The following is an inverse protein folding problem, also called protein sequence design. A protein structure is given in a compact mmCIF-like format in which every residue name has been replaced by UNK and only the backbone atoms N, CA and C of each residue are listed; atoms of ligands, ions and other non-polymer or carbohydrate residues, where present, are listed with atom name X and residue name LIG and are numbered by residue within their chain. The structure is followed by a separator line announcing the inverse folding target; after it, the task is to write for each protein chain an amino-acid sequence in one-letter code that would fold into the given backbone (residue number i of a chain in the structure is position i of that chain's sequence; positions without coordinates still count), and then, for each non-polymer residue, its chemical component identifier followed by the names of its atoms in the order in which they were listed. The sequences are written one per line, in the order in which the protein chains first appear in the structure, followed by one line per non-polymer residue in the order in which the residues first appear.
data_IF_335763129567
#
_entry.id   IF_335763129567
#
_cell.length_a   1.000
_cell.length_b   1.000
_cell.length_c   1.000
_cell.angle_alpha   90.00
_cell.angle_beta   90.00
_cell.angle_gamma   90.00
#
_symmetry.space_group_name_H-M   'P 1'
#
loop_
_entity.id
_entity.type
_entity.pdbx_description
1 polymer ?
#
# COMPACT_ATOMS: atom_id res chain seq x y z
N UNK A 1 -10.40 13.54 -12.04
CA UNK A 1 -10.35 12.09 -11.43
C UNK A 1 -8.73 11.17 -12.27
N UNK A 2 -8.85 10.68 -13.21
CA UNK A 2 -8.22 9.78 -13.75
C UNK A 2 -6.51 10.42 -14.28
N UNK A 3 -6.49 11.42 -14.71
CA UNK A 3 -5.14 11.79 -14.80
C UNK A 3 -4.38 12.20 -13.55
N UNK A 4 -4.87 12.69 -12.48
CA UNK A 4 -4.73 12.92 -10.94
C UNK A 4 -3.96 11.13 -10.54
N UNK A 5 -4.81 10.17 -11.51
CA UNK A 5 -4.38 9.27 -10.62
C UNK A 5 -2.63 8.61 -11.07
N UNK A 6 -2.30 9.17 -12.64
CA UNK A 6 -1.48 9.17 -13.75
C UNK A 6 -0.38 9.29 -12.83
N UNK A 7 -0.35 10.95 -12.35
CA UNK A 7 0.43 11.39 -11.26
C UNK A 7 1.29 10.93 -10.03
N UNK A 8 2.61 10.91 -10.07
CA UNK A 8 3.61 10.31 -8.92
C UNK A 8 4.20 11.19 -8.31
N UNK A 9 3.78 12.82 -8.13
CA UNK A 9 4.26 13.77 -7.99
C UNK A 9 6.13 13.87 -8.32
N UNK A 10 5.97 13.75 -9.55
CA UNK A 10 7.01 13.94 -10.50
C UNK A 10 7.73 15.11 -10.62
N UNK A 11 7.17 16.44 -9.89
CA UNK A 11 7.01 17.92 -9.96
C UNK A 11 7.58 18.32 -11.52
N UNK A 12 8.13 17.57 -12.66
CA UNK A 12 8.86 18.36 -13.50
C UNK A 12 7.35 19.27 -13.93
N UNK A 13 6.44 18.95 -14.29
CA UNK A 13 5.49 19.83 -14.79
C UNK A 13 5.37 21.22 -13.63
N UNK A 14 5.71 21.23 -12.84
CA UNK A 14 6.24 22.58 -11.64
C UNK A 14 7.34 23.10 -12.50
N UNK A 15 8.36 22.52 -12.71
CA UNK A 15 9.60 23.35 -13.13
C UNK A 15 9.58 23.67 -14.35
N UNK A 16 8.27 23.21 -15.39
CA UNK A 16 8.23 23.65 -17.02
C UNK A 16 7.25 24.41 -17.20
N UNK A 17 6.52 24.81 -15.71
CA UNK A 17 5.22 25.73 -15.70
C UNK A 17 5.77 27.69 -15.72
N UNK A 18 5.64 28.30 -16.66
CA UNK A 18 5.47 29.68 -16.82
C UNK A 18 4.78 30.29 -15.86
N UNK A 19 3.76 29.82 -15.30
CA UNK A 19 2.77 30.12 -13.84
C UNK A 19 3.40 29.79 -12.40
N UNK A 20 4.58 28.97 -12.31
CA UNK A 20 4.98 28.44 -11.14
C UNK A 20 5.61 29.63 -10.51
N UNK A 21 5.28 29.68 -9.03
CA UNK A 21 5.65 30.58 -8.30
C UNK A 21 7.79 31.24 -8.45
N UNK A 22 7.99 32.07 -8.81
CA UNK A 22 7.17 33.62 -8.23
C UNK A 22 6.14 34.06 -8.74
N UNK A 23 5.84 33.42 -10.27
CA UNK A 23 4.05 34.26 -11.01
C UNK A 23 3.30 34.25 -9.80
N UNK A 24 2.87 35.57 -10.35
CA UNK A 24 1.41 36.00 -9.63
C UNK A 24 0.11 34.51 -9.32
N UNK A 25 -0.10 34.44 -10.43
CA UNK A 25 -0.97 32.98 -10.62
C UNK A 25 -0.40 31.85 -9.46
N UNK A 26 1.00 31.85 -9.10
CA UNK A 26 1.24 31.07 -8.09
C UNK A 26 0.90 29.33 -8.26
N UNK A 27 0.92 28.69 -9.70
CA UNK A 27 0.46 27.70 -10.21
C UNK A 27 1.14 26.62 -9.47
N UNK A 28 0.76 25.41 -9.04
CA UNK A 28 1.39 24.63 -8.38
C UNK A 28 0.32 22.88 -9.02
N UNK A 29 0.56 22.87 -9.99
CA UNK A 29 0.07 21.51 -10.63
C UNK A 29 0.12 20.26 -9.42
N UNK A 30 1.07 19.78 -9.13
CA UNK A 30 1.77 18.42 -8.07
C UNK A 30 0.75 18.77 -7.00
N UNK A 31 0.56 20.05 -6.35
CA UNK A 31 -0.01 20.06 -5.07
C UNK A 31 -1.84 20.07 -5.74
N UNK A 32 -2.39 20.36 -6.81
CA UNK A 32 -3.59 20.51 -7.10
C UNK A 32 -3.95 18.67 -7.26
N UNK A 33 -3.21 18.33 -7.87
CA UNK A 33 -3.20 16.69 -8.40
C UNK A 33 -3.07 15.85 -7.33
N UNK A 34 -2.04 16.14 -6.44
CA UNK A 34 -1.93 15.33 -5.25
C UNK A 34 -3.75 15.36 -4.33
N UNK A 35 -4.33 16.67 -4.35
CA UNK A 35 -5.92 16.63 -3.55
C UNK A 35 -6.23 16.50 -4.21
N UNK A 36 -6.44 16.06 -5.53
CA UNK A 36 -7.65 15.37 -6.49
C UNK A 36 -7.37 13.73 -6.28
N UNK A 37 -6.01 13.48 -6.23
CA UNK A 37 -5.96 12.26 -5.74
C UNK A 37 -6.66 11.43 -4.36
N UNK A 38 -6.94 12.89 -3.32
CA UNK A 38 -7.19 12.07 -2.34
C UNK A 38 -8.90 12.24 -2.55
N UNK A 39 -9.52 13.05 -3.08
CA UNK A 39 -10.64 12.99 -3.46
C UNK A 39 -11.21 12.23 -3.66
N UNK A 40 -10.45 11.61 -5.23
CA UNK A 40 -10.40 10.20 -6.04
C UNK A 40 -10.95 9.11 -5.33
N UNK A 41 -9.95 9.05 -3.96
CA UNK A 41 -9.84 7.82 -3.03
C UNK A 41 -11.08 7.61 -2.34
N UNK A 42 -11.78 8.88 -2.00
CA UNK A 42 -12.85 8.66 -1.02
C UNK A 42 -13.70 8.64 -1.89
N UNK A 43 -14.26 9.03 -3.25
CA UNK A 43 -15.22 8.77 -4.06
C UNK A 43 -15.51 7.69 -4.46
N UNK A 44 -14.35 6.72 -4.93
CA UNK A 44 -14.23 5.62 -5.20
C UNK A 44 -14.19 4.87 -4.10
N UNK A 45 -13.92 5.21 -2.68
CA UNK A 45 -13.87 3.59 -1.75
C UNK A 45 -14.95 2.83 -1.75
N UNK A 46 -15.15 1.78 -1.11
CA UNK A 46 -16.56 1.42 -0.66
C UNK A 46 -16.12 0.25 0.34
N UNK A 47 -17.30 0.51 1.55
CA UNK A 47 -18.42 1.16 1.15
C UNK A 47 -18.17 2.36 1.77
N UNK A 48 -18.73 3.56 0.62
CA UNK A 48 -18.33 5.20 0.99
C UNK A 48 -18.27 5.67 2.38
N UNK A 49 -19.42 5.32 3.18
CA UNK A 49 -19.30 5.54 4.48
C UNK A 49 -17.79 5.75 5.36
N UNK A 50 -17.52 4.59 5.15
CA UNK A 50 -16.10 4.37 6.08
C UNK A 50 -15.01 5.46 5.38
N UNK A 51 -15.04 5.35 4.11
CA UNK A 51 -13.88 6.94 3.11
C UNK A 51 -14.81 7.90 4.08
N UNK A 52 -15.29 8.21 4.14
CA UNK A 52 -16.11 9.88 4.42
C UNK A 52 -15.74 9.41 6.13
N UNK A 53 -15.48 9.28 6.83
CA UNK A 53 -15.29 8.69 8.33
C UNK A 53 -14.02 9.17 8.34
N UNK A 54 -13.26 8.33 7.63
CA UNK A 54 -11.87 8.05 7.55
C UNK A 54 -11.33 9.64 6.85
N UNK A 55 -11.51 9.87 5.89
CA UNK A 55 -11.18 11.44 5.63
C UNK A 55 -11.46 12.58 6.79
N UNK A 56 -12.49 12.60 6.87
CA UNK A 56 -12.86 13.63 8.23
C UNK A 56 -11.94 13.43 10.05
N UNK A 57 -12.12 12.20 9.83
CA UNK A 57 -11.52 12.22 11.12
C UNK A 57 -10.66 10.73 10.93
N UNK A 58 -9.30 11.14 10.79
CA UNK A 58 -8.75 9.16 10.14
C UNK A 58 -8.23 9.33 11.84
N UNK A 59 -7.62 10.38 12.67
CA UNK A 59 -7.15 9.92 13.66
C UNK A 59 -7.85 8.94 14.99
N UNK A 60 -9.51 9.60 15.16
CA UNK A 60 -10.17 8.87 15.67
C UNK A 60 -10.29 7.61 15.31
N UNK A 61 -10.78 7.74 14.09
CA UNK A 61 -11.33 6.32 13.61
C UNK A 61 -10.20 5.15 13.41
N UNK A 62 -8.78 5.80 13.79
CA UNK A 62 -7.50 4.89 13.92
C UNK A 62 -7.49 4.29 15.05
N UNK A 63 -7.77 5.39 16.11
CA UNK A 63 -7.93 5.16 17.88
C UNK A 63 -9.11 4.07 18.13
N UNK A 64 -9.84 4.55 17.96
CA UNK A 64 -11.26 3.51 17.99
C UNK A 64 -10.99 2.17 17.37
N UNK A 65 -10.27 2.03 15.88
CA UNK A 65 -10.11 0.73 15.34
C UNK A 65 -9.17 -0.27 16.31
N UNK A 66 -8.08 0.81 16.70
CA UNK A 66 -7.04 -0.03 18.14
C UNK A 66 -7.77 -0.15 19.40
N UNK A 67 -9.17 0.36 19.45
CA UNK A 67 -9.27 0.27 20.74
C UNK A 67 -10.01 -1.09 20.69
N UNK A 68 -11.23 -1.12 19.63
CA UNK A 68 -12.29 -2.15 19.12
C UNK A 68 -11.05 -3.59 19.21
N UNK A 69 -10.18 -3.76 18.44
CA UNK A 69 -9.08 -4.68 17.99
C UNK A 69 -8.54 -5.32 19.56
N UNK A 70 -7.66 -4.12 20.62
CA UNK A 70 -7.32 -4.30 21.88
C UNK A 70 -8.28 -4.92 22.56
N UNK A 71 -9.54 -4.45 23.08
CA UNK A 71 -10.56 -4.84 23.54
C UNK A 71 -11.05 -6.32 22.98
N UNK A 72 -11.30 -6.65 21.54
CA UNK A 72 -11.88 -7.60 21.24
C UNK A 72 -10.55 -8.47 21.50
N UNK A 73 -9.38 -8.60 21.48
CA UNK A 73 -8.23 -9.73 21.74
C UNK A 73 -8.24 -9.46 23.28
N UNK A 74 -8.38 -8.70 24.35
CA UNK A 74 -8.19 -8.91 25.83
C UNK A 74 -9.88 -9.89 26.20
N UNK A 75 -10.89 -9.58 25.45
CA UNK A 75 -12.25 -10.04 25.89
C UNK A 75 -11.88 -11.86 25.25
N UNK A 76 -10.90 -12.21 24.50
CA UNK A 76 -10.98 -13.48 24.06
C UNK A 76 -10.18 -14.30 24.36
N UNK A 77 -9.11 -13.60 25.43
CA UNK A 77 -7.93 -13.95 25.79
C UNK A 77 -8.27 -14.73 26.86
N UNK A 78 -8.14 -16.47 26.93
CA UNK A 78 -7.78 -16.65 27.86
C UNK A 78 -6.74 -17.09 29.20
N UNK A 79 -6.13 -16.42 28.99
CA UNK A 79 -4.79 -15.97 29.51
C UNK A 79 -5.34 -15.85 31.60
N UNK A 80 -4.72 -16.93 32.29
CA UNK A 80 -5.00 -17.28 33.82
C UNK A 80 -4.17 -16.22 34.24
N UNK A 81 -3.08 -15.72 33.80
CA UNK A 81 -1.99 -15.23 34.67
C UNK A 81 -0.47 -16.39 34.58
N UNK A 82 -0.93 -17.42 34.62
CA UNK A 82 0.30 -18.34 34.26
C UNK A 82 1.58 -17.85 33.05
N UNK A 83 2.33 -18.88 33.35
CA UNK A 83 3.68 -18.78 32.16
C UNK A 83 3.24 -19.42 31.21
N UNK A 84 3.24 -18.80 29.89
CA UNK A 84 2.77 -19.30 28.78
C UNK A 84 3.41 -20.01 27.96
N UNK A 85 5.24 -20.25 28.57
CA UNK A 85 5.87 -20.82 28.30
C UNK A 85 6.40 -20.07 26.45
N UNK A 86 6.01 -19.52 25.88
CA UNK A 86 6.63 -19.08 24.55
C UNK A 86 5.19 -19.46 23.40
N UNK A 87 4.26 -19.92 24.45
CA UNK A 87 3.15 -20.49 23.62
C UNK A 87 2.31 -19.56 23.28
N UNK A 88 2.16 -18.28 22.27
CA UNK A 88 1.23 -17.63 22.17
C UNK A 88 0.09 -17.72 21.98
N UNK A 89 -0.12 -19.48 21.55
CA UNK A 89 -1.86 -19.67 21.41
C UNK A 89 -2.86 -20.12 23.00
N UNK A 90 -1.82 -19.77 23.81
CA UNK A 90 -2.38 -20.01 25.05
C UNK A 90 -2.96 -19.03 25.82
N UNK A 91 -2.95 -17.94 24.96
CA UNK A 91 -3.17 -16.44 25.46
C UNK A 91 -4.18 -16.15 24.73
N UNK A 92 -4.04 -15.97 23.37
CA UNK A 92 -5.04 -16.33 22.32
C UNK A 92 -5.50 -17.10 21.18
N UNK A 93 -6.57 -18.17 21.46
CA UNK A 93 -6.78 -19.26 20.38
C UNK A 93 -6.39 -19.16 18.86
N UNK A 94 -5.90 -20.43 18.29
CA UNK A 94 -5.52 -20.11 16.93
C UNK A 94 -6.74 -20.15 16.17
N UNK A 95 -7.98 -20.56 16.81
CA UNK A 95 -9.23 -20.10 15.79
C UNK A 95 -9.94 -18.70 15.60
N UNK A 96 -9.37 -18.26 17.23
CA UNK A 96 -9.83 -17.05 17.01
C UNK A 96 -8.96 -15.80 16.62
N UNK A 97 -7.24 -16.19 16.49
CA UNK A 97 -7.00 -15.04 15.65
C UNK A 97 -7.26 -15.42 14.01
N UNK A 98 -6.98 -16.87 13.04
CA UNK A 98 -7.66 -17.06 12.01
C UNK A 98 -9.12 -16.92 11.47
N UNK A 99 -9.64 -16.60 12.67
CA UNK A 99 -11.33 -16.44 11.83
C UNK A 99 -11.60 -14.31 12.06
N UNK A 100 -10.67 -13.67 12.78
CA UNK A 100 -11.03 -12.37 13.00
C UNK A 100 -9.89 -12.29 11.85
N UNK A 101 -9.14 -12.42 11.31
CA UNK A 101 -7.85 -12.24 10.01
C UNK A 101 -8.30 -12.29 8.79
N UNK A 102 -9.06 -13.47 8.67
CA UNK A 102 -10.00 -13.80 7.68
C UNK A 102 -11.05 -13.12 7.27
N UNK A 103 -12.00 -12.61 8.09
CA UNK A 103 -13.00 -11.99 8.17
C UNK A 103 -12.31 -10.31 7.68
N UNK A 104 -11.78 -9.99 8.43
CA UNK A 104 -10.52 -8.34 7.72
C UNK A 104 -10.26 -8.59 6.90
N UNK A 105 -9.58 -10.02 6.10
CA UNK A 105 -8.88 -10.21 4.83
C UNK A 105 -10.18 -10.08 3.54
N UNK A 106 -11.42 -10.89 3.80
CA UNK A 106 -12.50 -10.65 3.07
C UNK A 106 -12.65 -9.19 3.06
N UNK A 107 -13.36 -8.33 3.98
CA UNK A 107 -13.66 -7.31 4.03
C UNK A 107 -13.18 -6.10 3.39
N UNK A 108 -11.29 -6.25 3.02
CA UNK A 108 -10.70 -5.96 2.39
C UNK A 108 -10.41 -6.21 1.14
N UNK A 109 -10.60 -7.23 0.68
CA UNK A 109 -10.92 -7.88 -0.61
C UNK A 109 -12.40 -7.06 -1.49
N UNK A 110 -13.44 -7.34 -0.39
CA UNK A 110 -14.56 -6.83 -0.68
C UNK A 110 -14.62 -5.14 -1.01
N UNK A 111 -13.63 -4.58 -0.05
CA UNK A 111 -13.74 -3.05 -0.37
C UNK A 111 -12.46 -2.49 -1.97
N UNK A 112 -11.64 -3.25 -1.75
CA UNK A 112 -11.05 -3.56 -3.31
C UNK A 112 -11.43 -3.51 -4.46
N UNK A 113 -12.37 -4.69 -4.07
CA UNK A 113 -12.99 -4.95 -5.68
C UNK A 113 -13.82 -4.04 -5.98
N UNK A 114 -15.02 -3.12 -5.09
CA UNK A 114 -15.74 -2.36 -5.08
C UNK A 114 -15.46 -1.39 -5.40
N UNK A 115 -14.10 -0.91 -4.67
CA UNK A 115 -13.52 0.43 -5.53
C UNK A 115 -12.97 0.32 -6.95
N UNK A 116 -12.31 -0.83 -7.10
CA UNK A 116 -11.85 -1.18 -8.71
C UNK A 116 -13.00 -0.95 -9.73
N UNK A 117 -14.62 -1.67 -9.09
CA UNK A 117 -15.04 -1.80 -9.96
C UNK A 117 -16.29 -0.55 -10.07
N UNK A 118 -15.96 0.62 -8.86
CA UNK A 118 -16.46 1.52 -9.14
C UNK A 118 -16.05 2.79 -10.01
N UNK A 119 -14.57 2.65 -9.98
CA UNK A 119 -13.58 3.51 -10.81
C UNK A 119 -13.39 3.03 -12.49
N UNK A 120 -13.56 1.94 -12.52
CA UNK A 120 -13.76 1.56 -13.81
C UNK A 120 -14.95 1.74 -14.21
N UNK A 121 -16.18 1.56 -14.20
CA UNK A 121 -17.63 2.65 -14.24
C UNK A 121 -17.15 3.69 -14.84
N UNK A 122 -16.43 4.77 -13.66
CA UNK A 122 -16.37 6.30 -14.20
C UNK A 122 -15.58 6.59 -14.77
N UNK A 123 -14.53 5.73 -15.37
CA UNK A 123 -13.87 6.23 -16.38
C UNK A 123 -14.50 5.63 -18.14
N UNK A 124 -15.13 4.74 -17.64
CA UNK A 124 -15.95 5.08 -18.95
C UNK A 124 -14.68 3.98 -20.29
N UNK A 125 -14.27 3.06 -20.04
CA UNK A 125 -13.18 2.75 -20.43
C UNK A 125 -13.84 1.87 -21.96
N UNK A 126 -13.23 2.24 -23.02
CA UNK A 126 -14.00 1.27 -24.44
C UNK A 126 -12.72 0.84 -24.91
N UNK A 127 -13.11 -0.24 -25.28
CA UNK A 127 -11.82 -1.07 -26.12
C UNK A 127 -10.98 -1.53 -25.71
N UNK A 128 -11.01 -2.20 -24.11
CA UNK A 128 -10.31 -3.10 -23.44
C UNK A 128 -9.90 -4.18 -24.24
N UNK A 129 -8.56 -4.55 -24.73
CA UNK A 129 -8.27 -5.66 -25.28
C UNK A 129 -7.14 -6.40 -24.63
N UNK A 130 -6.68 -7.56 -24.57
CA UNK A 130 -5.81 -8.51 -23.92
C UNK A 130 -4.31 -7.57 -24.09
N UNK A 131 -3.88 -7.40 -24.99
CA UNK A 131 -2.99 -6.50 -25.27
C UNK A 131 -2.72 -5.74 -25.01
N UNK A 132 -3.52 -4.35 -24.93
CA UNK A 132 -3.81 -3.29 -24.00
C UNK A 132 -3.95 -3.87 -22.37
N UNK A 133 -4.33 -4.55 -22.34
CA UNK A 133 -4.25 -5.04 -20.62
C UNK A 133 -2.75 -5.56 -20.29
N UNK A 134 -2.12 -5.99 -20.82
CA UNK A 134 -0.34 -6.30 -20.63
C UNK A 134 0.30 -5.64 -20.25
N UNK A 135 0.09 -4.66 -21.32
CA UNK A 135 0.35 -3.33 -21.44
C UNK A 135 0.81 -2.53 -20.38
N UNK A 136 -0.68 -2.08 -19.91
CA UNK A 136 -1.16 -1.58 -18.52
C UNK A 136 -0.30 -1.95 -17.28
N UNK A 137 -0.55 -3.54 -17.02
CA UNK A 137 -0.05 -4.28 -16.00
C UNK A 137 1.98 -4.25 -16.14
N UNK A 138 2.35 -4.13 -17.09
CA UNK A 138 3.55 -3.59 -17.26
C UNK A 138 4.29 -2.70 -16.75
N UNK A 139 3.59 -1.65 -17.06
CA UNK A 139 3.81 0.31 -17.04
C UNK A 139 3.33 0.17 -15.99
N UNK A 140 2.43 -0.77 -15.11
CA UNK A 140 2.43 -0.31 -13.63
C UNK A 140 3.62 -0.63 -12.83
N UNK A 141 3.84 -2.25 -13.32
CA UNK A 141 4.70 -3.22 -12.67
C UNK A 141 6.63 -2.38 -12.68
N UNK A 142 6.78 -1.68 -13.69
CA UNK A 142 8.27 -0.63 -14.02
C UNK A 142 8.16 0.22 -13.80
N UNK A 143 6.99 1.11 -13.38
CA UNK A 143 6.28 2.29 -12.93
C UNK A 143 7.13 3.10 -13.79
N UNK A 144 6.73 2.73 -15.08
CA UNK A 144 7.19 3.64 -16.62
C UNK A 144 6.86 5.21 -16.20
N UNK A 145 5.66 5.59 -15.76
CA UNK A 145 5.75 7.21 -15.98
C UNK A 145 6.34 7.70 -14.65
N UNK A 146 6.80 7.06 -13.96
CA UNK A 146 7.49 7.82 -13.05
C UNK A 146 9.34 7.86 -13.36
N UNK A 147 9.31 7.19 -14.16
CA UNK A 147 11.36 7.11 -14.65
C UNK A 147 11.16 8.58 -15.49
N UNK A 148 10.24 9.53 -15.83
CA UNK A 148 10.39 10.51 -16.67
C UNK A 148 10.79 10.28 -18.31
N UNK A 149 10.76 10.91 -18.79
CA UNK A 149 11.20 10.66 -20.74
C UNK A 149 12.26 10.10 -20.57
N UNK A 150 12.83 8.87 -21.44
CA UNK A 150 13.85 8.17 -21.59
C UNK A 150 14.36 7.56 -20.45
N UNK A 151 13.78 7.52 -19.30
CA UNK A 151 13.80 6.99 -17.86
C UNK A 151 15.11 8.13 -17.47
N UNK A 152 14.97 8.97 -17.52
CA UNK A 152 15.90 10.01 -16.86
C UNK A 152 15.66 10.29 -15.13
N UNK A 153 14.67 10.16 -15.06
CA UNK A 153 14.29 9.82 -13.30
C UNK A 153 13.00 11.65 -13.29
N UNK A 154 13.30 11.78 -12.40
CA UNK A 154 11.97 13.35 -11.88
C UNK A 154 12.61 13.85 -11.11
N UNK A 155 12.65 15.37 -11.16
CA UNK A 155 12.97 16.47 -10.32
C UNK A 155 11.99 16.68 -9.44
N UNK A 156 12.48 15.30 -8.12
CA UNK A 156 12.35 15.31 -7.08
C UNK A 156 13.56 14.30 -5.69
N UNK A 157 13.11 15.15 -4.78
CA UNK A 157 12.91 16.05 -4.10
C UNK A 157 13.19 17.41 -4.58
N UNK A 158 14.70 17.51 -5.37
CA UNK A 158 14.96 18.85 -5.78
C UNK A 158 15.34 18.86 -7.00
N UNK A 159 15.64 20.14 -7.83
CA UNK A 159 15.95 20.35 -9.07
C UNK A 159 16.81 19.47 -10.20
N UNK A 160 17.43 18.14 -9.41
CA UNK A 160 18.12 17.53 -9.92
C UNK A 160 16.95 16.01 -10.18
N UNK A 161 17.27 15.76 -11.33
CA UNK A 161 16.34 14.59 -12.35
C UNK A 161 16.82 13.58 -11.43
N UNK A 162 16.16 12.44 -11.11
CA UNK A 162 16.78 11.12 -10.52
C UNK A 162 15.80 10.51 -10.31
N UNK A 163 16.29 8.77 -10.58
CA UNK A 163 15.25 7.51 -10.25
C UNK A 163 15.37 6.98 -8.86
N UNK A 164 15.79 7.87 -8.19
CA UNK A 164 15.82 7.06 -6.65
C UNK A 164 14.38 6.69 -6.09
N UNK A 165 13.49 7.90 -6.37
CA UNK A 165 11.92 7.78 -6.12
C UNK A 165 10.95 6.48 -6.37
N UNK A 166 11.73 6.48 -7.70
CA UNK A 166 11.09 5.13 -8.48
C UNK A 166 11.70 3.77 -8.00
N UNK A 167 13.39 4.15 -7.64
CA UNK A 167 13.62 2.75 -7.14
C UNK A 167 13.08 2.35 -5.24
N UNK A 168 13.02 3.45 -4.58
CA UNK A 168 12.61 3.19 -3.10
C UNK A 168 10.75 2.53 -3.41
N UNK A 169 10.00 3.23 -4.32
CA UNK A 169 8.63 2.68 -4.86
C UNK A 169 8.73 1.44 -5.25
N UNK A 170 9.96 1.01 -5.89
CA UNK A 170 10.21 -0.59 -6.20
C UNK A 170 10.49 -1.59 -4.76
N UNK A 171 11.18 -0.98 -4.13
CA UNK A 171 11.37 -1.55 -3.15
C UNK A 171 10.26 -1.85 -1.59
N UNK A 172 9.42 -1.03 -1.71
CA UNK A 172 8.12 -0.98 -0.93
C UNK A 172 7.19 -1.80 -1.81
N UNK A 173 6.83 -1.94 -2.96
CA UNK A 173 6.16 -2.40 -3.57
C UNK A 173 6.74 -3.79 -3.99
N UNK A 174 7.61 -4.27 -4.68
CA UNK A 174 7.86 -5.88 -4.60
C UNK A 174 8.37 -6.53 -2.92
N UNK A 175 9.00 -5.58 -2.10
CA UNK A 175 9.21 -6.17 -0.77
C UNK A 175 8.09 -6.44 0.23
N UNK A 176 6.76 -5.94 -0.12
CA UNK A 176 5.29 -5.86 0.02
C UNK A 176 4.98 -7.49 -0.50
N UNK A 177 5.27 -7.55 -2.02
CA UNK A 177 4.89 -8.78 -2.65
C UNK A 177 5.61 -10.14 -1.89
N UNK A 178 6.48 -9.84 -1.40
CA UNK A 178 7.60 -10.78 -0.96
C UNK A 178 7.25 -11.22 0.21
N UNK A 179 6.75 -10.59 1.21
CA UNK A 179 6.21 -10.52 2.29
C UNK A 179 4.80 -11.51 2.38
N UNK A 180 3.90 -10.80 1.24
CA UNK A 180 2.79 -11.50 0.59
C UNK A 180 2.94 -12.92 0.83
N UNK A 181 3.76 -13.55 -0.45
CA UNK A 181 4.80 -14.69 -0.86
C UNK A 181 4.74 -15.54 0.59
N UNK A 182 5.77 -14.78 0.88
CA UNK A 182 6.01 -15.73 2.39
C UNK A 182 4.52 -15.78 3.13
N UNK A 183 3.55 -15.41 3.78
CA UNK A 183 2.11 -15.47 4.08
C UNK A 183 2.14 -16.68 3.49
N UNK A 184 1.56 -16.25 2.35
CA UNK A 184 0.77 -17.48 1.37
C UNK A 184 1.49 -18.63 1.92
N UNK A 185 2.62 -18.66 1.48
CA UNK A 185 3.47 -20.11 1.54
C UNK A 185 3.62 -20.28 2.85
N UNK A 186 3.50 -19.77 3.95
CA UNK A 186 2.98 -20.11 5.39
C UNK A 186 2.02 -21.18 5.66
N UNK A 187 0.71 -20.46 5.22
CA UNK A 187 -0.32 -21.05 5.38
C UNK A 187 -0.67 -22.14 4.06
N UNK A 188 0.15 -22.09 2.79
CA UNK A 188 0.33 -23.48 2.27
C UNK A 188 0.82 -24.49 3.20
N UNK A 189 2.16 -23.92 3.72
CA UNK A 189 3.12 -25.34 4.33
C UNK A 189 2.43 -25.74 5.70
N UNK A 190 1.58 -24.68 6.53
CA UNK A 190 0.99 -25.54 7.36
C UNK A 190 0.06 -26.46 7.03
N UNK A 191 -1.15 -25.74 6.65
CA UNK A 191 -2.75 -26.41 5.90
C UNK A 191 -2.42 -27.66 4.84
N UNK A 192 -1.59 -27.38 3.95
CA UNK A 192 -1.56 -28.42 3.07
C UNK A 192 -0.54 -29.48 2.95
N UNK A 193 0.96 -29.09 3.50
CA UNK A 193 2.11 -29.87 3.77
C UNK A 193 2.19 -30.38 4.74
N UNK A 194 1.14 -29.87 6.37
CA UNK A 194 1.64 -30.31 7.69
C UNK A 194 2.99 -30.04 7.90
N UNK A 195 3.90 -28.70 7.25
CA UNK A 195 4.99 -28.44 8.02
C UNK A 195 4.75 -26.83 8.59
N UNK A 196 4.63 -27.40 9.84
CA UNK A 196 4.75 -26.24 11.00
C UNK A 196 5.72 -25.58 11.82
N UNK A 197 5.59 -24.62 11.85
CA UNK A 197 6.32 -23.29 12.10
C UNK A 197 7.15 -23.77 13.83
N UNK A 198 8.15 -23.46 14.01
CA UNK A 198 9.20 -22.11 13.20
C UNK A 198 10.30 -22.84 12.40
N UNK A 199 10.13 -21.95 10.84
CA UNK A 199 10.85 -22.37 10.05
C UNK A 199 12.46 -22.22 9.74
N UNK A 200 13.14 -22.94 9.42
CA UNK A 200 14.63 -22.61 9.21
C UNK A 200 14.70 -21.55 8.15
N UNK A 201 15.97 -20.82 8.33
CA UNK A 201 16.61 -19.91 7.49
C UNK A 201 15.81 -19.86 5.44
N UNK A 202 16.94 -21.82 5.93
CA UNK A 202 16.60 -21.93 4.50
C UNK A 202 15.16 -21.75 3.61
N UNK A 203 14.30 -21.71 4.52
CA UNK A 203 13.02 -22.58 3.85
C UNK A 203 12.24 -21.20 2.74
N UNK A 204 11.63 -21.59 2.41
CA UNK A 204 11.01 -20.61 1.44
C UNK A 204 10.24 -19.11 1.95
N UNK A 205 9.05 -19.44 2.88
CA UNK A 205 8.38 -18.65 4.12
C UNK A 205 9.27 -17.56 4.76
N UNK A 206 10.69 -17.88 5.04
CA UNK A 206 11.59 -17.51 5.88
C UNK A 206 12.62 -16.39 4.96
N UNK A 207 12.90 -16.86 3.70
CA UNK A 207 13.64 -16.39 2.65
C UNK A 207 12.79 -15.03 1.92
N UNK A 208 11.71 -15.30 2.04
CA UNK A 208 10.74 -14.50 1.19
C UNK A 208 10.57 -13.04 2.30
N UNK A 209 10.23 -14.08 3.36
CA UNK A 209 9.89 -12.79 4.41
C UNK A 209 11.31 -11.84 5.16
N UNK A 210 12.34 -12.58 4.69
CA UNK A 210 13.97 -11.69 5.36
C UNK A 210 13.56 -10.78 4.25
N UNK A 211 13.67 -10.84 2.68
CA UNK A 211 14.28 -10.80 1.93
C UNK A 211 13.34 -9.12 1.64
N UNK A 212 11.69 -9.83 1.49
CA UNK A 212 10.65 -8.73 1.87
C UNK A 212 10.45 -7.65 2.81
N UNK A 213 10.74 -7.97 4.12
CA UNK A 213 10.82 -7.30 4.87
C UNK A 213 12.13 -6.31 4.78
N UNK A 214 13.32 -6.56 4.75
CA UNK A 214 14.61 -5.96 4.03
C UNK A 214 14.40 -4.76 3.44
N UNK A 215 13.51 -4.90 2.52
CA UNK A 215 13.12 -4.23 1.07
C UNK A 215 12.24 -3.68 1.60
N UNK A 216 10.73 -3.73 2.32
CA UNK A 216 10.27 -2.43 2.54
C UNK A 216 10.69 -1.87 3.61
N UNK A 217 11.93 -1.98 4.66
CA UNK A 217 12.78 -1.23 5.07
C UNK A 217 12.91 0.01 4.72
N UNK A 218 13.60 -0.38 3.57
CA UNK A 218 14.51 0.10 2.44
C UNK A 218 13.75 1.37 1.84
N UNK A 219 12.51 0.36 1.06
CA UNK A 219 12.08 1.33 0.54
C UNK A 219 10.93 2.64 0.97
N UNK A 220 10.31 1.98 2.58
CA UNK A 220 9.85 3.05 3.39
C UNK A 220 10.86 4.53 3.79
N UNK A 221 11.58 3.15 4.56
CA UNK A 221 12.60 4.95 4.60
C UNK A 221 13.03 5.70 3.83
N UNK A 222 12.97 5.09 2.47
CA UNK A 222 14.01 6.12 2.03
C UNK A 222 12.90 7.08 1.34
N UNK A 223 11.61 6.93 0.74
CA UNK A 223 10.47 7.31 0.52
C UNK A 223 10.37 8.37 2.15
N UNK A 224 10.68 7.99 2.97
CA UNK A 224 10.09 9.08 3.95
C UNK A 224 11.24 10.00 3.74
N UNK A 225 12.23 9.65 3.76
CA UNK A 225 13.52 10.52 3.91
C UNK A 225 13.57 11.47 2.74
N UNK A 226 13.25 11.09 1.49
CA UNK A 226 12.90 11.70 0.37
C UNK A 226 11.49 13.08 0.46
N UNK A 227 10.60 12.50 1.58
CA UNK A 227 9.09 13.54 1.67
C UNK A 227 10.05 14.58 2.69
N UNK A 228 10.86 14.19 3.84
CA UNK A 228 11.52 15.08 4.45
C UNK A 228 12.53 15.99 3.93
N UNK A 229 12.95 15.86 2.93
CA UNK A 229 13.51 17.04 2.31
C UNK A 229 12.72 17.47 1.02
N UNK A 230 11.73 17.36 1.10
CA UNK A 230 10.65 18.06 -0.19
C UNK A 230 9.64 18.99 0.74
N UNK A 231 9.53 18.29 1.69
CA UNK A 231 8.91 19.38 2.96
C UNK A 231 9.65 20.63 3.60
#
# INVERSE_FOLDING_TARGET
DYLANLCHQCSECFYDCQYAPPHEFNVSIPKQFAALRQYSYEKYSFPNFLGSAFRKNAVLTTIVLVLCLFFGFWSASSYDGGSANGNFFAVVSYEYMVSVFSIVSLLVCIALFGGIIKFYRAIEIKNVNFKVFVQSIKDAMTLKYLGGHKNEGCTYPNEKRSNIRKTFHHFTAYGFLFCFIATCLGAIYHHFLNWVAPYDITQLPKIFGILGGVMLCIGSLGLFVLKCIAD
#
